data_IF_870844179306
#
_entry.id   IF_870844179306
#
_cell.length_a   1.000
_cell.length_b   1.000
_cell.length_c   1.000
_cell.angle_alpha   90.00
_cell.angle_beta   90.00
_cell.angle_gamma   90.00
#
_symmetry.space_group_name_H-M   'P 1'
#
loop_
_entity.id
_entity.type
_entity.pdbx_description
1 polymer ?
#
# COMPACT_ATOMS: atom_id res chain seq x y z
N UNK A 1 -21.19 57.57 14.26
CA UNK A 1 -20.67 56.91 15.75
C UNK A 1 -20.15 55.56 15.28
N UNK A 2 -18.82 55.35 15.80
CA UNK A 2 -17.81 54.29 16.32
C UNK A 2 -17.65 52.91 15.28
N UNK A 3 -16.65 52.54 15.54
CA UNK A 3 -16.53 51.12 14.75
C UNK A 3 -16.35 49.90 15.71
N UNK A 4 -16.66 48.86 15.70
CA UNK A 4 -16.17 47.43 16.27
C UNK A 4 -16.81 46.28 15.96
N UNK A 5 -16.56 45.14 14.99
CA UNK A 5 -15.05 44.51 15.39
C UNK A 5 -15.30 43.22 16.63
N UNK A 6 -15.08 41.97 15.72
CA UNK A 6 -14.80 40.99 16.54
C UNK A 6 -15.37 40.56 18.18
N UNK A 7 -15.13 38.61 18.04
CA UNK A 7 -14.55 37.66 18.55
C UNK A 7 -15.46 36.85 19.25
N UNK A 8 -15.41 35.58 19.08
CA UNK A 8 -15.31 34.04 19.70
C UNK A 8 -15.16 34.23 21.58
N UNK A 9 -15.76 33.01 22.10
CA UNK A 9 -15.94 33.11 23.52
C UNK A 9 -15.87 31.45 23.10
N UNK A 10 -14.68 30.65 23.76
CA UNK A 10 -15.15 29.55 24.60
C UNK A 10 -15.10 29.79 26.07
N UNK A 11 -16.46 29.00 26.33
CA UNK A 11 -16.38 29.18 28.44
C UNK A 11 -16.14 27.95 28.88
N UNK A 12 -14.83 28.37 29.76
CA UNK A 12 -14.63 27.50 31.07
C UNK A 12 -15.28 27.27 32.00
N UNK A 13 -15.88 26.09 32.70
CA UNK A 13 -16.20 25.45 34.15
C UNK A 13 -15.42 24.99 34.83
N UNK A 14 -14.96 25.70 36.06
CA UNK A 14 -14.01 25.35 37.07
C UNK A 14 -15.25 24.44 38.16
N UNK A 15 -14.87 23.33 38.72
CA UNK A 15 -15.57 23.11 39.91
C UNK A 15 -14.53 22.72 41.27
N UNK A 16 -15.10 23.33 42.50
CA UNK A 16 -13.77 23.85 43.94
C UNK A 16 -13.88 22.73 44.64
N UNK A 17 -12.70 22.89 45.17
CA UNK A 17 -12.90 21.90 46.57
C UNK A 17 -13.74 21.60 47.60
N UNK A 18 -13.44 20.28 48.26
CA UNK A 18 -13.74 20.44 50.04
C UNK A 18 -12.86 19.56 50.29
N UNK A 19 -11.72 19.52 51.32
CA UNK A 19 -11.21 18.47 51.92
C UNK A 19 -11.44 18.14 53.26
N UNK A 20 -10.85 17.00 53.95
CA UNK A 20 -10.67 16.52 55.10
C UNK A 20 -9.30 15.88 55.51
N UNK A 21 -8.85 16.23 56.36
CA UNK A 21 -7.21 15.98 56.87
C UNK A 21 -6.98 14.62 57.27
N UNK A 22 -5.47 14.20 57.04
CA UNK A 22 -5.20 12.95 57.09
C UNK A 22 -4.27 12.85 58.34
N UNK A 23 -4.69 11.62 58.83
CA UNK A 23 -3.96 10.73 59.69
C UNK A 23 -3.04 9.21 59.10
N UNK A 24 -2.33 9.54 59.47
CA UNK A 24 -1.23 8.55 59.33
C UNK A 24 -1.60 6.81 59.83
N UNK A 25 -1.63 6.30 59.16
CA UNK A 25 -1.02 4.69 59.71
C UNK A 25 -0.42 4.16 58.59
N UNK A 26 1.11 3.60 58.78
CA UNK A 26 1.58 2.99 57.84
C UNK A 26 1.34 1.34 57.66
N UNK A 27 0.84 1.10 56.68
CA UNK A 27 0.31 0.17 56.48
C UNK A 27 1.20 -0.37 55.05
N UNK A 28 1.67 -2.00 55.32
CA UNK A 28 2.67 -2.02 53.97
C UNK A 28 1.71 -2.32 52.91
N UNK A 29 2.27 -1.74 51.73
CA UNK A 29 1.85 -2.20 50.42
C UNK A 29 1.85 -3.44 49.87
N UNK A 30 0.48 -4.48 49.61
CA UNK A 30 0.93 -5.78 49.16
C UNK A 30 1.25 -5.32 47.27
N UNK A 31 1.89 -5.93 47.14
CA UNK A 31 2.27 -5.24 45.40
C UNK A 31 1.63 -5.99 44.67
N UNK A 32 2.07 -5.62 43.09
CA UNK A 32 1.34 -5.76 41.81
C UNK A 32 0.31 -5.24 41.57
N UNK A 33 0.62 -3.92 40.80
CA UNK A 33 -0.13 -3.35 39.48
C UNK A 33 0.20 -4.71 38.48
N UNK A 34 -0.70 -5.63 38.84
CA UNK A 34 -0.68 -6.49 37.38
C UNK A 34 -1.96 -6.43 36.53
N UNK A 35 -2.78 -5.79 36.94
CA UNK A 35 -4.49 -5.02 36.31
C UNK A 35 -4.06 -3.91 35.16
N UNK A 36 -3.16 -3.18 34.89
CA UNK A 36 -3.36 -1.98 34.21
C UNK A 36 -2.15 -2.54 33.58
N UNK A 37 -1.44 -3.42 33.32
CA UNK A 37 -0.75 -3.84 32.12
C UNK A 37 -1.32 -4.94 30.93
N UNK A 38 -2.36 -5.95 31.35
CA UNK A 38 -3.41 -6.41 30.94
C UNK A 38 -4.29 -6.15 30.00
N UNK A 39 -4.48 -4.69 29.42
CA UNK A 39 -5.53 -3.70 28.81
C UNK A 39 -5.04 -3.49 27.76
N UNK A 40 -3.65 -3.39 27.43
CA UNK A 40 -3.29 -2.87 26.24
C UNK A 40 -2.27 -3.94 25.08
N UNK A 41 -2.55 -5.36 25.64
CA UNK A 41 -2.32 -6.60 24.89
C UNK A 41 -3.29 -7.37 24.31
N UNK A 42 -4.07 -7.04 23.42
CA UNK A 42 -4.54 -7.91 22.84
C UNK A 42 -4.65 -6.92 21.48
N UNK A 43 -3.95 -6.33 20.89
CA UNK A 43 -4.29 -6.35 19.52
C UNK A 43 -3.99 -7.64 18.79
N UNK A 44 -5.48 -8.38 17.66
CA UNK A 44 -4.78 -9.72 17.43
C UNK A 44 -3.57 -9.01 16.56
N UNK A 45 -2.87 -9.81 16.61
CA UNK A 45 -1.97 -10.71 15.75
C UNK A 45 -2.50 -11.48 14.58
N UNK A 46 -2.48 -10.96 13.24
CA UNK A 46 -3.19 -11.38 12.13
C UNK A 46 -3.09 -12.91 12.06
N UNK A 47 -3.36 -13.90 12.87
CA UNK A 47 -3.19 -14.88 12.64
C UNK A 47 -4.14 -15.75 11.58
N UNK A 48 -3.47 -16.45 10.29
CA UNK A 48 -4.50 -16.82 9.32
C UNK A 48 -5.11 -17.88 9.68
N UNK A 49 -6.42 -18.35 9.96
CA UNK A 49 -7.50 -19.19 10.23
C UNK A 49 -6.57 -20.34 9.32
N UNK A 50 -6.96 -21.30 10.38
CA UNK A 50 -6.87 -23.14 10.18
C UNK A 50 -7.55 -23.70 9.50
N UNK A 51 -8.96 -22.10 8.66
CA UNK A 51 -10.13 -22.25 7.94
C UNK A 51 -10.20 -23.33 6.40
N UNK A 52 -10.56 -24.40 6.00
CA UNK A 52 -10.36 -24.66 4.64
C UNK A 52 -10.79 -22.99 3.32
N UNK A 53 -9.64 -22.94 2.56
CA UNK A 53 -9.53 -22.29 1.81
C UNK A 53 -10.79 -22.13 0.65
N UNK A 54 -11.74 -21.14 0.72
CA UNK A 54 -12.77 -21.23 -0.32
C UNK A 54 -12.00 -20.70 -1.53
N UNK A 55 -12.28 -21.38 -2.79
CA UNK A 55 -11.85 -21.37 -4.26
C UNK A 55 -12.60 -20.30 -4.87
N UNK A 56 -12.82 -19.26 -6.10
CA UNK A 56 -13.39 -19.12 -7.01
C UNK A 56 -12.50 -19.47 -8.00
N UNK A 57 -13.36 -19.57 -9.77
CA UNK A 57 -12.09 -19.56 -10.76
C UNK A 57 -13.23 -18.64 -11.79
N UNK A 58 -12.37 -18.08 -12.61
CA UNK A 58 -13.29 -17.56 -14.21
C UNK A 58 -12.22 -17.42 -15.41
N UNK A 59 -12.66 -17.54 -16.22
CA UNK A 59 -11.50 -17.37 -17.16
C UNK A 59 -11.03 -16.04 -18.00
N UNK A 60 -9.71 -15.45 -18.32
CA UNK A 60 -9.07 -14.54 -18.38
C UNK A 60 -7.88 -14.85 -19.99
N UNK A 61 -7.99 -14.67 -20.43
CA UNK A 61 -6.36 -14.93 -21.07
C UNK A 61 -5.65 -14.33 -21.43
N UNK A 62 -4.09 -15.27 -21.07
CA UNK A 62 -3.25 -14.52 -20.72
C UNK A 62 -2.27 -13.84 -21.95
N UNK A 63 -2.85 -12.55 -22.00
CA UNK A 63 -2.26 -11.39 -23.06
C UNK A 63 -2.22 -10.24 -22.25
N UNK A 64 -1.29 -9.07 -23.08
CA UNK A 64 -1.41 -7.45 -22.74
C UNK A 64 -2.77 -6.44 -22.91
N UNK A 65 -3.98 -7.43 -23.57
CA UNK A 65 -4.77 -6.43 -23.97
C UNK A 65 -6.00 -7.07 -22.70
N UNK A 66 -5.57 -7.81 -21.60
CA UNK A 66 -6.35 -8.05 -20.40
C UNK A 66 -5.97 -7.25 -19.49
N UNK A 67 -6.63 -6.85 -18.41
CA UNK A 67 -6.77 -6.18 -16.96
C UNK A 67 -7.79 -6.99 -15.95
N UNK A 68 -6.94 -7.18 -15.19
CA UNK A 68 -7.56 -7.60 -13.32
C UNK A 68 -7.79 -5.82 -12.65
N UNK A 69 -9.10 -5.77 -12.49
CA UNK A 69 -9.49 -4.19 -11.39
C UNK A 69 -9.55 -5.03 -9.79
N UNK A 70 -9.03 -4.49 -9.23
CA UNK A 70 -9.18 -4.81 -8.00
C UNK A 70 -9.55 -3.67 -7.02
N UNK A 71 -10.78 -3.63 -6.13
CA UNK A 71 -11.38 -2.73 -5.30
C UNK A 71 -11.61 -3.14 -3.92
N UNK A 72 -11.05 -3.02 -3.14
CA UNK A 72 -11.07 -3.54 -1.57
C UNK A 72 -10.40 -2.34 -0.73
N UNK A 73 -11.44 -2.88 0.48
CA UNK A 73 -11.45 -2.07 1.89
C UNK A 73 -11.24 -3.03 3.07
N UNK A 74 -9.77 -2.38 4.07
CA UNK A 74 -9.73 -3.04 5.01
C UNK A 74 -9.31 -4.76 4.78
N UNK A 75 -8.45 -4.68 3.57
CA UNK A 75 -8.22 -6.04 2.73
C UNK A 75 -6.75 -6.40 2.80
N UNK A 76 -6.13 -7.19 2.97
CA UNK A 76 -4.59 -7.70 2.63
C UNK A 76 -4.92 -8.60 1.32
N UNK A 77 -3.88 -8.32 0.13
CA UNK A 77 -3.98 -9.26 -0.86
C UNK A 77 -3.03 -9.41 -1.56
N UNK A 78 -2.46 -11.09 -1.52
CA UNK A 78 -1.45 -11.42 -1.90
C UNK A 78 -1.98 -11.40 -3.90
N UNK A 79 -0.91 -11.07 -4.79
CA UNK A 79 -1.37 -11.30 -6.31
C UNK A 79 -0.43 -12.81 -6.64
N UNK A 80 -0.42 -13.22 -7.77
CA UNK A 80 0.96 -14.43 -7.98
C UNK A 80 0.37 -14.38 -9.34
N UNK A 81 1.40 -13.67 -10.16
CA UNK A 81 1.28 -14.27 -11.32
C UNK A 81 1.13 -16.09 -11.58
N UNK A 82 0.84 -16.17 -13.09
CA UNK A 82 0.69 -17.48 -13.55
C UNK A 82 0.55 -17.95 -15.05
N UNK A 83 0.97 -18.76 -15.37
CA UNK A 83 1.15 -19.20 -16.77
C UNK A 83 -0.47 -19.07 -17.56
N UNK A 84 -1.29 -20.14 -17.10
CA UNK A 84 -2.71 -20.43 -17.48
C UNK A 84 -3.68 -19.29 -17.47
N UNK A 85 -4.63 -19.40 -18.12
CA UNK A 85 -5.45 -18.59 -18.82
C UNK A 85 -7.24 -18.09 -17.98
N UNK A 86 -6.77 -18.11 -16.69
CA UNK A 86 -7.32 -18.16 -15.30
C UNK A 86 -7.23 -17.41 -14.62
N UNK A 87 -8.15 -16.63 -13.67
CA UNK A 87 -8.16 -15.95 -12.92
C UNK A 87 -8.38 -17.01 -11.26
N UNK A 88 -8.10 -17.15 -10.18
CA UNK A 88 -8.07 -17.82 -9.27
C UNK A 88 -8.01 -17.24 -8.33
N UNK A 89 -9.30 -17.20 -7.06
CA UNK A 89 -9.38 -16.09 -5.99
C UNK A 89 -9.62 -17.38 -4.70
N UNK A 90 -8.91 -16.75 -3.87
CA UNK A 90 -8.50 -17.85 -2.77
C UNK A 90 -8.83 -17.01 -1.30
N UNK A 91 -9.71 -17.45 -0.53
CA UNK A 91 -9.98 -16.69 0.66
C UNK A 91 -10.14 -17.72 2.05
N UNK A 92 -9.90 -17.65 3.45
CA UNK A 92 -10.24 -18.16 4.59
C UNK A 92 -11.80 -18.39 4.36
N UNK A 93 -12.34 -19.22 4.89
CA UNK A 93 -13.58 -19.53 5.02
C UNK A 93 -14.70 -18.70 5.28
N UNK A 94 -15.47 -18.21 4.10
CA UNK A 94 -16.75 -16.91 4.53
C UNK A 94 -17.66 -17.45 4.17
N UNK A 95 -18.29 -17.50 5.77
CA UNK A 95 -20.02 -17.55 5.77
C UNK A 95 -21.33 -16.58 5.95
N UNK A 96 -21.85 -16.74 4.94
CA UNK A 96 -22.80 -15.64 5.16
C UNK A 96 -23.72 -16.55 6.10
N UNK A 97 -24.28 -15.59 7.51
CA UNK A 97 -24.97 -16.25 8.49
C UNK A 97 -26.46 -16.53 7.71
N UNK A 98 -26.73 -17.53 8.35
CA UNK A 98 -28.05 -18.12 7.97
C UNK A 98 -29.20 -17.52 7.67
N UNK A 99 -29.50 -16.71 8.68
CA UNK A 99 -30.63 -15.37 9.24
C UNK A 99 -30.39 -14.50 7.82
N UNK A 100 -29.07 -14.40 6.69
CA UNK A 100 -29.41 -13.72 5.70
C UNK A 100 -29.41 -14.56 4.49
N UNK A 101 -29.36 -15.41 4.27
CA UNK A 101 -30.26 -16.28 2.84
C UNK A 101 -30.94 -15.41 2.65
N UNK A 102 -30.75 -15.38 1.14
CA UNK A 102 -31.51 -14.57 0.54
C UNK A 102 -31.77 -13.06 0.36
N UNK A 103 -31.04 -12.78 1.58
CA UNK A 103 -30.83 -10.96 1.96
C UNK A 103 -29.76 -10.75 1.52
N UNK A 104 -29.88 -9.33 0.81
CA UNK A 104 -28.58 -8.44 0.09
C UNK A 104 -27.83 -7.33 1.23
N UNK A 105 -26.75 -7.33 1.66
CA UNK A 105 -25.97 -6.41 2.03
C UNK A 105 -26.77 -5.17 1.74
N UNK A 106 -26.50 -4.09 1.99
CA UNK A 106 -27.47 -2.63 2.22
C UNK A 106 -25.94 -1.57 2.09
N UNK A 107 -24.49 -2.02 2.65
CA UNK A 107 -23.55 -1.58 2.65
C UNK A 107 -22.72 -1.50 1.66
N UNK A 108 -22.35 -2.72 0.92
CA UNK A 108 -22.36 -2.69 -0.43
C UNK A 108 -22.41 -2.62 -1.29
N UNK A 109 -22.24 -1.73 -2.65
CA UNK A 109 -22.91 -1.40 -3.50
C UNK A 109 -22.84 -2.63 -5.12
N UNK A 110 -22.14 -3.84 -4.42
CA UNK A 110 -21.99 -4.71 -5.25
C UNK A 110 -22.73 -5.87 -4.40
N UNK A 111 -22.96 -7.08 -5.35
CA UNK A 111 -23.55 -8.71 -4.91
C UNK A 111 -22.54 -9.32 -4.69
N UNK A 112 -22.42 -10.33 -3.89
CA UNK A 112 -21.77 -11.06 -3.63
C UNK A 112 -21.78 -12.19 -4.87
N UNK A 113 -20.95 -12.87 -5.42
CA UNK A 113 -21.54 -13.76 -6.63
C UNK A 113 -20.39 -14.83 -6.69
N UNK A 114 -19.56 -15.09 -5.56
CA UNK A 114 -18.27 -15.75 -5.01
C UNK A 114 -18.55 -16.71 -4.06
N UNK A 115 -19.22 -16.19 -3.09
CA UNK A 115 -19.17 -16.62 -1.58
C UNK A 115 -17.89 -16.46 -1.02
N UNK A 116 -17.13 -15.27 -1.53
CA UNK A 116 -16.07 -15.04 -0.79
C UNK A 116 -16.36 -13.84 -0.32
N UNK A 117 -17.76 -13.26 -0.20
CA UNK A 117 -17.51 -11.70 0.08
C UNK A 117 -16.99 -10.43 -0.84
N UNK A 118 -16.69 -11.21 -2.49
CA UNK A 118 -16.55 -10.57 -3.65
C UNK A 118 -17.18 -10.29 -4.38
N UNK A 119 -17.35 -9.66 -5.14
CA UNK A 119 -18.23 -9.60 -6.34
C UNK A 119 -17.10 -9.30 -7.81
N UNK A 120 -16.75 -10.64 -8.67
CA UNK A 120 -16.31 -10.75 -9.69
C UNK A 120 -17.20 -10.13 -11.15
N UNK A 121 -16.81 -9.51 -11.87
CA UNK A 121 -17.75 -9.23 -12.77
C UNK A 121 -16.70 -9.21 -14.26
N UNK A 122 -17.10 -9.63 -15.38
CA UNK A 122 -16.20 -9.71 -16.37
C UNK A 122 -17.00 -8.77 -17.35
N UNK A 123 -16.13 -7.74 -17.78
CA UNK A 123 -17.05 -6.74 -19.25
C UNK A 123 -15.44 -7.07 -19.95
N UNK A 124 -15.91 -7.56 -21.13
CA UNK A 124 -14.49 -7.55 -22.66
C UNK A 124 -13.48 -8.33 -22.03
N UNK A 125 -12.59 -7.00 -21.84
CA UNK A 125 -11.20 -7.43 -21.47
C UNK A 125 -10.89 -7.65 -19.89
N UNK A 126 -11.96 -6.48 -19.05
CA UNK A 126 -11.69 -6.13 -17.80
C UNK A 126 -12.43 -7.25 -16.80
N UNK A 127 -11.49 -7.79 -16.09
CA UNK A 127 -12.06 -8.47 -14.79
C UNK A 127 -12.22 -7.58 -13.62
N UNK A 128 -13.48 -7.11 -13.37
CA UNK A 128 -13.61 -6.14 -12.11
C UNK A 128 -13.69 -7.15 -10.71
N UNK A 129 -12.92 -6.72 -9.34
CA UNK A 129 -13.02 -7.71 -8.46
C UNK A 129 -13.37 -6.92 -7.63
N UNK A 130 -14.38 -6.73 -6.65
CA UNK A 130 -14.80 -5.59 -5.79
C UNK A 130 -15.08 -6.51 -5.00
N UNK A 131 -15.00 -5.90 -3.70
CA UNK A 131 -15.65 -5.89 -1.76
C UNK A 131 -17.15 -5.83 -1.90
N UNK A 132 -17.50 -6.99 -2.04
CA UNK A 132 -19.28 -7.25 -1.35
C UNK A 132 -20.02 -7.26 -0.05
N UNK A 133 -18.90 -6.94 0.60
CA UNK A 133 -19.06 -6.81 1.86
C UNK A 133 -18.59 -5.91 2.74
N UNK A 134 -18.71 -5.83 4.12
CA UNK A 134 -18.32 -4.42 5.11
C UNK A 134 -16.74 -5.49 5.54
N UNK A 135 -16.25 -6.55 5.66
CA UNK A 135 -15.55 -7.54 6.60
C UNK A 135 -14.43 -7.27 6.03
N UNK A 136 -13.29 -6.18 6.17
CA UNK A 136 -11.64 -6.73 5.59
C UNK A 136 -11.74 -8.33 5.25
N UNK A 137 -10.68 -8.74 4.66
CA UNK A 137 -10.10 -10.29 4.48
C UNK A 137 -8.49 -9.88 3.98
N UNK A 138 -8.37 -11.91 3.87
CA UNK A 138 -7.51 -11.81 3.22
C UNK A 138 -7.46 -12.63 1.66
N UNK A 139 -6.63 -12.12 0.99
CA UNK A 139 -7.35 -12.90 -0.45
C UNK A 139 -5.73 -13.39 -1.05
N UNK A 140 -5.70 -14.18 -1.69
CA UNK A 140 -4.79 -15.09 -2.50
C UNK A 140 -5.49 -14.94 -3.81
N UNK A 141 -4.97 -13.92 -4.90
CA UNK A 141 -5.71 -13.75 -6.14
C UNK A 141 -4.64 -14.19 -7.42
N UNK A 142 -4.48 -14.93 -7.66
CA UNK A 142 -3.99 -16.10 -9.05
C UNK A 142 -4.39 -14.83 -10.49
N UNK A 143 -3.30 -14.56 -11.13
CA UNK A 143 -3.51 -13.49 -12.08
C UNK A 143 -2.34 -14.08 -13.43
N UNK A 144 -3.31 -14.53 -14.51
CA UNK A 144 -2.52 -14.68 -15.63
C UNK A 144 -1.06 -13.65 -15.69
N UNK A 145 0.35 -14.48 -15.84
CA UNK A 145 0.96 -13.41 -15.48
C UNK A 145 1.39 -12.24 -16.43
N UNK A 146 0.60 -12.18 -17.85
CA UNK A 146 0.67 -11.00 -19.05
C UNK A 146 -0.41 -9.85 -18.54
N UNK A 147 -1.63 -10.14 -17.76
CA UNK A 147 -2.37 -8.91 -18.27
C UNK A 147 -2.13 -8.05 -16.68
N UNK A 148 -2.80 -6.88 -17.37
CA UNK A 148 -2.14 -5.85 -16.71
C UNK A 148 -3.04 -5.35 -14.97
N UNK A 149 -2.70 -5.12 -14.09
CA UNK A 149 -3.31 -5.39 -12.48
C UNK A 149 -3.18 -3.81 -12.33
N UNK A 150 -4.43 -3.51 -11.79
CA UNK A 150 -5.19 -1.71 -11.54
C UNK A 150 -5.36 -2.74 -9.85
N UNK A 151 -5.21 -1.64 -9.27
CA UNK A 151 -4.85 -2.21 -7.47
C UNK A 151 -5.55 -0.74 -6.66
N UNK A 152 -7.37 -0.75 -6.34
CA UNK A 152 -6.88 0.45 -5.25
C UNK A 152 -7.28 0.52 -4.19
N UNK A 153 -6.55 0.81 -3.01
CA UNK A 153 -7.31 0.61 -1.58
C UNK A 153 -7.19 2.09 -1.05
N UNK A 154 -8.20 2.07 -0.53
CA UNK A 154 -8.68 3.56 -0.07
C UNK A 154 -8.81 3.89 1.77
N UNK A 155 -8.48 2.61 2.02
CA UNK A 155 -9.17 2.52 3.80
C UNK A 155 -8.00 3.21 4.52
N UNK A 156 -8.54 4.11 5.67
CA UNK A 156 -7.58 4.12 6.57
C UNK A 156 -7.18 3.04 7.33
N UNK A 157 -7.73 1.90 7.28
CA UNK A 157 -6.74 0.83 7.91
C UNK A 157 -7.00 -0.37 6.88
N UNK A 158 -5.99 0.25 5.87
CA UNK A 158 -5.33 -0.71 4.86
C UNK A 158 -4.72 -1.73 5.50
N UNK A 159 -4.73 -2.84 4.58
CA UNK A 159 -4.10 -4.10 4.75
C UNK A 159 -2.70 -3.90 3.94
N UNK A 160 -1.91 -5.15 3.94
CA UNK A 160 -0.82 -5.89 3.32
C UNK A 160 -1.15 -5.73 1.47
N UNK A 161 -0.36 -5.18 0.72
CA UNK A 161 -0.53 -5.85 -0.87
C UNK A 161 0.79 -6.20 -1.35
N UNK A 162 0.46 -7.52 -1.99
CA UNK A 162 1.87 -7.83 -2.10
C UNK A 162 1.12 -8.37 -3.80
N UNK A 163 2.73 -8.35 -4.57
CA UNK A 163 2.14 -8.76 -6.06
C UNK A 163 3.70 -9.41 -6.67
N UNK A 164 3.30 -10.42 -7.16
CA UNK A 164 4.56 -11.71 -7.16
C UNK A 164 4.36 -12.26 -8.99
N UNK A 165 5.70 -12.47 -9.80
CA UNK A 165 5.65 -12.83 -10.96
C UNK A 165 5.01 -12.43 -12.18
N UNK A 166 4.70 -11.18 -12.20
CA UNK A 166 3.92 -10.49 -13.48
C UNK A 166 4.42 -9.77 -13.76
N UNK A 167 4.28 -9.68 -15.32
CA UNK A 167 4.56 -9.07 -16.53
C UNK A 167 3.71 -8.38 -17.07
N UNK A 168 2.66 -8.02 -17.09
CA UNK A 168 2.03 -7.02 -16.97
C UNK A 168 2.17 -5.81 -16.69
N UNK A 169 1.33 -4.68 -16.90
CA UNK A 169 1.12 -3.42 -16.40
C UNK A 169 0.91 -3.03 -15.03
N UNK A 170 1.05 -2.22 -14.03
CA UNK A 170 0.74 -2.62 -12.99
C UNK A 170 0.50 -1.03 -12.47
N UNK A 171 -0.61 -1.04 -11.57
CA UNK A 171 -1.33 0.49 -11.50
C UNK A 171 -1.93 0.03 -10.08
N UNK A 172 -1.34 1.27 -9.32
CA UNK A 172 -1.63 1.03 -7.79
C UNK A 172 -1.68 2.35 -7.27
N UNK A 173 -3.01 2.58 -6.86
CA UNK A 173 -3.17 3.87 -5.55
C UNK A 173 -3.99 3.27 -4.74
N UNK A 174 -2.62 3.57 -3.59
CA UNK A 174 -2.90 3.30 -2.03
C UNK A 174 -3.05 4.28 -1.31
N UNK A 175 -4.02 4.37 -0.08
CA UNK A 175 -4.04 5.19 0.61
C UNK A 175 -3.45 5.17 2.40
N UNK A 176 -3.55 3.97 2.99
CA UNK A 176 -2.81 3.87 4.36
C UNK A 176 -2.26 2.22 4.43
N UNK A 177 -1.86 1.89 2.83
CA UNK A 177 -1.23 0.65 2.72
C UNK A 177 0.04 1.13 1.77
N UNK A 178 0.79 -0.37 2.64
CA UNK A 178 2.36 -0.20 1.34
C UNK A 178 2.36 -1.87 0.51
N UNK A 179 2.95 -1.42 -0.45
CA UNK A 179 3.27 -2.76 -1.45
C UNK A 179 4.53 -3.18 -1.83
N UNK A 180 4.32 -4.72 -2.25
CA UNK A 180 6.13 -5.38 -2.06
C UNK A 180 5.44 -6.13 -3.09
N UNK A 181 6.47 -5.93 -4.46
CA UNK A 181 6.68 -6.18 -5.74
C UNK A 181 8.09 -7.03 -5.79
N UNK A 182 7.35 -8.20 -6.33
CA UNK A 182 8.89 -9.14 -6.73
C UNK A 182 8.67 -9.70 -7.62
N UNK A 183 9.80 -9.57 -8.65
CA UNK A 183 9.99 -10.36 -9.63
C UNK A 183 9.14 -9.90 -10.82
N UNK A 184 9.04 -8.89 -10.92
CA UNK A 184 8.19 -7.93 -12.02
C UNK A 184 9.21 -7.63 -13.28
N UNK A 185 8.54 -7.83 -14.35
CA UNK A 185 9.12 -6.88 -15.81
C UNK A 185 8.13 -6.10 -16.50
N UNK A 186 6.71 -5.90 -15.95
CA UNK A 186 5.99 -4.78 -16.37
C UNK A 186 6.50 -3.22 -15.84
N UNK A 187 6.14 -2.14 -16.51
CA UNK A 187 5.40 -0.74 -16.52
C UNK A 187 4.99 -0.59 -14.73
N UNK A 188 5.64 0.33 -14.22
CA UNK A 188 4.89 0.25 -12.85
C UNK A 188 4.63 1.76 -12.59
N UNK A 189 3.05 2.03 -12.39
CA UNK A 189 2.12 3.46 -11.63
C UNK A 189 1.96 3.11 -10.49
N UNK A 190 2.65 3.73 -9.46
CA UNK A 190 2.40 3.18 -7.81
C UNK A 190 2.26 4.19 -7.20
N UNK A 191 1.06 4.76 -6.01
CA UNK A 191 1.31 5.88 -5.63
C UNK A 191 0.50 5.53 -3.78
N UNK A 192 1.39 6.04 -3.06
CA UNK A 192 0.84 5.43 -1.69
C UNK A 192 0.59 7.00 -0.70
N UNK A 193 0.08 6.84 -0.13
CA UNK A 193 0.02 8.47 0.92
C UNK A 193 0.43 8.28 2.36
N UNK A 194 -0.01 6.92 2.90
CA UNK A 194 1.02 6.06 4.18
C UNK A 194 1.24 4.60 3.29
N UNK A 195 2.52 4.44 3.56
CA UNK A 195 2.87 3.33 2.92
C UNK A 195 4.37 3.39 2.25
N UNK A 196 5.21 2.40 2.48
CA UNK A 196 6.29 2.13 1.80
C UNK A 196 6.14 1.21 0.87
N UNK A 197 6.95 1.32 -0.11
CA UNK A 197 6.92 1.10 -1.63
C UNK A 197 8.48 -0.15 -1.63
N UNK A 198 8.47 -1.63 -1.63
CA UNK A 198 9.40 -2.07 -1.50
C UNK A 198 9.13 -2.70 -3.28
N UNK A 199 10.12 -2.64 -4.18
CA UNK A 199 9.69 -2.98 -5.65
C UNK A 199 11.15 -3.77 -6.48
N UNK A 200 11.14 -4.91 -6.35
CA UNK A 200 12.08 -5.73 -6.96
C UNK A 200 11.68 -5.94 -8.67
N UNK A 201 12.80 -5.24 -9.45
CA UNK A 201 12.21 -5.96 -10.99
C UNK A 201 13.27 -6.50 -10.93
N UNK A 202 12.87 -7.95 -12.00
CA UNK A 202 13.36 -8.83 -12.79
C UNK A 202 13.95 -8.11 -13.83
N UNK A 203 13.63 -7.20 -14.53
CA UNK A 203 13.97 -6.57 -15.68
C UNK A 203 13.39 -5.14 -15.82
N UNK A 204 13.99 -4.71 -16.37
CA UNK A 204 12.66 -2.73 -16.23
C UNK A 204 12.22 -3.07 -17.36
N UNK A 205 11.48 -3.23 -17.83
CA UNK A 205 10.59 -2.79 -19.23
C UNK A 205 11.26 -1.44 -20.38
N UNK A 206 11.55 -1.68 -21.12
CA UNK A 206 11.97 -0.44 -22.18
C UNK A 206 11.14 0.03 -22.83
N UNK A 207 9.99 -0.53 -22.85
CA UNK A 207 8.85 0.13 -23.88
C UNK A 207 7.87 1.45 -23.08
N UNK A 208 7.72 1.21 -21.88
CA UNK A 208 7.06 2.18 -20.97
C UNK A 208 7.52 2.93 -19.82
N UNK A 209 7.40 3.91 -19.71
CA UNK A 209 7.75 4.60 -18.29
C UNK A 209 7.64 4.00 -16.94
N UNK A 210 8.10 3.94 -15.63
CA UNK A 210 7.23 3.88 -14.46
C UNK A 210 7.62 5.37 -14.06
N UNK A 211 6.11 4.96 -12.77
CA UNK A 211 6.00 6.68 -11.72
C UNK A 211 5.83 6.09 -10.55
N UNK A 212 6.53 6.22 -9.86
CA UNK A 212 6.81 5.25 -8.35
C UNK A 212 6.33 6.97 -7.31
N UNK A 213 5.49 6.86 -6.59
CA UNK A 213 5.48 7.88 -5.37
C UNK A 213 4.91 7.48 -4.40
N UNK A 214 5.25 8.64 -2.90
CA UNK A 214 5.12 8.36 -1.90
C UNK A 214 4.93 9.51 -1.23
N UNK A 215 3.99 9.33 -0.26
CA UNK A 215 3.93 11.05 0.36
C UNK A 215 4.70 10.50 1.82
N UNK A 216 4.10 9.41 2.77
CA UNK A 216 4.68 8.82 4.01
C UNK A 216 5.11 7.54 3.75
N UNK A 217 6.51 7.52 3.56
CA UNK A 217 7.27 6.22 3.70
C UNK A 217 7.92 5.89 2.37
N UNK A 218 9.26 5.33 2.71
CA UNK A 218 10.57 5.05 2.21
C UNK A 218 9.93 4.15 0.64
N UNK A 219 10.30 4.68 0.05
CA UNK A 219 10.41 3.78 -1.40
C UNK A 219 11.96 3.26 -1.66
N UNK A 220 11.86 1.84 -1.84
CA UNK A 220 13.18 1.10 -2.02
C UNK A 220 13.03 0.27 -3.12
N UNK A 221 14.09 0.09 -4.35
CA UNK A 221 13.59 -0.11 -5.46
C UNK A 221 14.81 -1.15 -6.16
N UNK A 222 14.79 -2.21 -6.38
CA UNK A 222 15.81 -3.11 -6.51
C UNK A 222 15.90 -3.33 -8.33
N UNK A 223 16.95 -3.24 -9.03
CA UNK A 223 16.76 -3.75 -10.58
C UNK A 223 17.86 -4.12 -10.76
N UNK A 224 18.08 -5.09 -12.13
CA UNK A 224 19.52 -5.63 -12.23
C UNK A 224 20.61 -4.51 -12.36
N UNK A 225 21.73 -4.81 -12.45
CA UNK A 225 22.73 -4.37 -12.16
C UNK A 225 23.70 -3.59 -13.71
N UNK A 226 22.65 -4.19 -14.91
CA UNK A 226 22.71 -3.71 -15.90
C UNK A 226 21.80 -3.03 -16.82
N UNK A 227 21.01 -2.73 -15.67
CA UNK A 227 19.53 -1.67 -16.03
C UNK A 227 19.98 -0.57 -16.61
N UNK A 228 19.21 -0.40 -17.96
CA UNK A 228 19.36 1.00 -18.58
C UNK A 228 17.96 1.92 -18.12
N UNK A 229 18.52 2.73 -17.65
CA UNK A 229 17.22 3.95 -17.36
C UNK A 229 17.63 5.90 -16.76
N UNK A 230 16.81 6.52 -17.79
CA UNK A 230 16.69 7.84 -17.16
C UNK A 230 16.20 8.04 -16.32
N UNK A 231 17.15 7.98 -14.67
CA UNK A 231 16.16 8.45 -13.77
C UNK A 231 16.09 10.23 -13.33
N UNK A 232 15.06 10.48 -12.69
CA UNK A 232 14.30 11.56 -12.23
C UNK A 232 14.00 11.04 -10.23
N UNK A 233 14.22 11.80 -9.70
CA UNK A 233 14.58 11.36 -8.28
C UNK A 233 14.86 12.65 -7.87
N UNK A 234 12.97 12.85 -6.98
CA UNK A 234 13.05 13.73 -6.22
C UNK A 234 12.26 13.37 -4.80
N UNK A 235 13.54 13.65 -3.65
CA UNK A 235 13.13 13.71 -2.15
C UNK A 235 13.25 15.10 -1.48
N UNK A 236 12.18 15.73 -1.13
CA UNK A 236 11.51 16.59 -0.14
C UNK A 236 12.64 16.78 1.26
N UNK A 237 12.25 15.91 1.69
CA UNK A 237 12.50 15.55 3.26
C UNK A 237 12.75 14.17 3.36
N UNK A 238 13.71 14.08 2.61
CA UNK A 238 14.62 13.09 2.47
C UNK A 238 15.89 12.60 1.81
N UNK A 239 16.84 11.58 1.71
CA UNK A 239 17.61 11.59 1.07
C UNK A 239 17.51 10.24 0.18
N UNK A 240 18.47 10.52 -0.83
CA UNK A 240 18.43 9.29 -1.95
C UNK A 240 19.15 8.65 -1.91
N UNK A 241 19.52 7.03 -2.01
CA UNK A 241 20.59 6.20 -1.82
C UNK A 241 20.59 5.74 -2.56
N UNK A 242 21.74 4.90 -3.19
CA UNK A 242 22.12 4.13 -4.19
C UNK A 242 23.83 3.64 -4.76
N UNK A 243 23.92 2.62 -4.90
CA UNK A 243 24.84 1.49 -5.27
C UNK A 243 25.08 1.34 -6.86
N UNK A 244 24.11 2.12 -7.59
CA UNK A 244 24.59 2.73 -9.18
C UNK A 244 25.98 3.81 -8.99
N UNK A 245 25.79 3.57 -10.31
CA UNK A 245 26.81 4.81 -11.10
C UNK A 245 26.06 5.24 -11.87
N UNK A 246 25.81 6.63 -11.09
CA UNK A 246 24.73 7.47 -11.47
C UNK A 246 25.42 8.84 -12.22
N UNK A 247 25.63 8.63 -13.81
CA UNK A 247 26.02 9.82 -14.43
C UNK A 247 24.91 10.76 -14.27
N UNK A 248 25.33 12.14 -13.90
CA UNK A 248 24.42 12.98 -13.37
C UNK A 248 25.48 14.68 -14.50
N UNK A 249 24.34 15.46 -14.47
CA UNK A 249 24.69 16.56 -15.44
C UNK A 249 25.20 17.75 -14.26
N UNK A 250 26.10 17.63 -14.13
CA UNK A 250 26.94 18.99 -13.07
C UNK A 250 26.18 20.49 -13.21
N UNK A 251 25.45 19.89 -11.72
CA UNK A 251 24.88 21.34 -11.89
C UNK A 251 25.47 22.42 -10.98
N UNK A 252 27.07 22.23 -10.56
CA UNK A 252 27.54 22.95 -9.93
C UNK A 252 27.67 24.46 -10.41
N UNK A 253 27.42 25.36 -9.83
CA UNK A 253 27.40 26.67 -10.23
C UNK A 253 28.71 26.99 -9.30
N UNK A 254 30.01 26.98 -10.15
CA UNK A 254 31.37 27.83 -9.30
C UNK A 254 31.91 26.47 -8.86
N UNK A 255 31.84 25.50 -8.94
CA UNK A 255 33.10 23.88 -8.75
C UNK A 255 32.78 23.76 -7.08
N UNK A 256 31.58 24.27 -6.70
CA UNK A 256 31.17 24.16 -4.75
C UNK A 256 30.09 22.87 -5.23
N UNK A 257 30.63 21.76 -4.42
CA UNK A 257 29.78 20.91 -4.27
C UNK A 257 28.14 21.02 -3.72
N UNK A 258 27.20 20.68 -4.44
CA UNK A 258 25.78 21.22 -3.94
C UNK A 258 25.48 20.32 -2.45
N UNK A 259 24.96 21.25 -1.42
CA UNK A 259 25.09 20.60 0.07
C UNK A 259 24.02 21.04 0.40
N UNK A 260 22.64 21.01 -0.40
CA UNK A 260 21.11 21.03 0.39
C UNK A 260 20.48 19.96 -1.31
N UNK A 261 19.72 19.12 -0.41
CA UNK A 261 18.59 18.59 -1.16
C UNK A 261 17.55 19.41 -0.96
N UNK A 262 16.74 19.00 -2.38
CA UNK A 262 15.17 19.53 -2.59
C UNK A 262 15.25 20.05 -3.76
N UNK A 263 15.68 19.66 -4.93
CA UNK A 263 15.75 19.37 -5.92
C UNK A 263 16.05 17.84 -6.69
N UNK A 264 15.27 18.34 -8.22
CA UNK A 264 15.02 16.84 -9.14
C UNK A 264 16.33 16.31 -9.46
N UNK A 265 17.33 15.15 -8.56
CA UNK A 265 17.93 14.74 -9.21
C UNK A 265 17.68 13.67 -10.78
N UNK A 266 18.10 14.27 -12.06
CA UNK A 266 18.19 13.43 -13.15
C UNK A 266 19.64 12.75 -12.98
N UNK A 267 19.31 11.85 -13.72
CA UNK A 267 20.59 11.40 -13.83
C UNK A 267 20.67 9.45 -15.19
N UNK A 268 21.67 9.21 -15.37
CA UNK A 268 21.48 7.84 -15.96
C UNK A 268 22.01 6.71 -15.45
N UNK A 269 21.49 5.46 -15.90
CA UNK A 269 22.11 4.04 -15.52
C UNK A 269 22.99 3.63 -16.94
N UNK A 270 24.00 3.20 -16.88
CA UNK A 270 24.04 2.15 -17.75
C UNK A 270 24.04 2.68 -19.34
N UNK A 271 23.81 4.31 -19.93
CA UNK A 271 23.75 5.26 -20.73
C UNK A 271 22.41 5.16 -21.02
N UNK A 272 21.86 5.03 -20.03
CA UNK A 272 20.15 5.88 -20.06
C UNK A 272 19.46 4.53 -21.27
N UNK A 273 18.53 4.75 -20.90
CA UNK A 273 17.15 4.27 -21.43
C UNK A 273 16.09 4.46 -21.31
N UNK A 274 14.78 3.46 -20.69
CA UNK A 274 13.50 3.85 -20.76
C UNK A 274 13.68 4.87 -19.40
N UNK A 275 12.63 6.03 -18.98
CA UNK A 275 12.24 6.84 -17.96
C UNK A 275 11.67 5.75 -16.95
N UNK A 276 12.35 6.66 -15.83
CA UNK A 276 12.02 6.58 -14.28
C UNK A 276 11.63 7.21 -13.17
N UNK A 277 10.44 7.81 -13.01
CA UNK A 277 9.88 8.88 -11.94
C UNK A 277 10.02 7.99 -11.00
N UNK A 278 10.73 8.61 -9.90
CA UNK A 278 10.74 8.26 -8.25
C UNK A 278 10.74 9.59 -7.55
N UNK A 279 9.55 9.60 -6.44
CA UNK A 279 9.31 10.91 -5.77
C UNK A 279 8.72 10.76 -4.65
N UNK A 280 9.34 10.88 -3.33
CA UNK A 280 9.03 10.81 -1.88
C UNK A 280 8.76 12.33 -1.09
N UNK A 281 7.99 12.36 -0.51
CA UNK A 281 7.84 13.56 0.29
C UNK A 281 8.42 13.72 1.66
N UNK A 282 8.15 13.17 2.45
CA UNK A 282 8.73 12.69 3.93
C UNK A 282 9.88 11.34 4.38
N UNK A 283 10.43 11.04 3.16
CA UNK A 283 10.84 9.70 3.56
C UNK A 283 12.06 9.72 2.48
N UNK A 284 12.69 8.53 2.95
CA UNK A 284 14.23 8.55 1.60
C UNK A 284 13.93 7.94 0.48
N UNK A 285 14.57 7.59 -0.59
CA UNK A 285 14.67 6.91 -1.94
C UNK A 285 15.55 5.75 -1.57
N UNK A 286 15.97 4.70 -1.87
CA UNK A 286 16.65 4.01 -2.62
C UNK A 286 16.69 3.11 -3.24
N UNK A 287 17.50 2.93 -4.38
CA UNK A 287 17.76 2.86 -5.40
C UNK A 287 18.85 1.43 -5.76
N UNK A 288 18.85 0.34 -5.68
CA UNK A 288 19.91 -0.60 -5.37
C UNK A 288 20.01 -1.59 -6.11
N UNK A 289 20.90 -2.45 -6.75
CA UNK A 289 21.31 -3.23 -7.98
C UNK A 289 21.37 -4.66 -6.84
N UNK A 290 20.23 -5.24 -7.65
CA UNK A 290 20.33 -6.73 -7.63
C UNK A 290 21.17 -7.44 -7.07
N UNK A 291 21.83 -8.37 -6.25
CA UNK A 291 22.85 -8.96 -6.33
C UNK A 291 22.68 -10.63 -6.47
#
# INVERSE_FOLDING_TARGET
MKKTGILAALGIIIITTGGVVAHRHEEQLPGNNRAATQLFEKIPVDETPDGKNQTYKIKLDNNKNNQVQIEVYRSSVAIVGHNADEVIIEAPDYEVPERAEGLRSLFSEAEDNTKLGLSVNKDNNILKIVQANRRGGHYTIKVPKNVAVVYHESSPFGGKFELTDTAGEIDLELHHAGATLTNITGPVNANTVHGHLDIKFAELNQAKSSSIKSVHGPIDITLPGNTKADLELEANHGEIYTDFDISRPSNSKNGLPQIAGGGTIKGKTNNGGVEMNVSAVHSNIYIRKQK
#
